data_IF_328314050830
#
_entry.id   IF_328314050830
#
_cell.length_a   1.000
_cell.length_b   1.000
_cell.length_c   1.000
_cell.angle_alpha   90.00
_cell.angle_beta   90.00
_cell.angle_gamma   90.00
#
_symmetry.space_group_name_H-M   'P 1'
#
loop_
_entity.id
_entity.type
_entity.pdbx_description
1 polymer ?
#
# COMPACT_ATOMS: atom_id res chain seq x y z
N UNK A 1 5.48 7.01 15.98
CA UNK A 1 6.46 6.73 16.71
C UNK A 1 7.51 5.31 15.73
N UNK A 2 5.89 4.57 15.26
CA UNK A 2 7.11 3.02 14.35
C UNK A 2 7.79 3.85 12.75
N UNK A 3 6.94 4.73 12.29
CA UNK A 3 7.59 5.29 10.73
C UNK A 3 8.43 6.11 10.36
N UNK A 4 8.77 6.91 12.26
CA UNK A 4 10.24 7.46 12.42
C UNK A 4 10.87 6.41 12.70
N UNK A 5 11.00 5.79 13.59
CA UNK A 5 12.19 4.39 13.59
C UNK A 5 12.86 4.07 12.23
N UNK A 6 11.07 3.48 11.19
CA UNK A 6 12.43 2.92 10.09
C UNK A 6 12.87 3.92 9.37
N UNK A 7 12.30 5.16 8.95
CA UNK A 7 13.22 6.22 8.04
C UNK A 7 14.40 6.03 8.68
N UNK A 8 14.72 6.11 10.30
CA UNK A 8 15.90 6.54 10.81
C UNK A 8 17.04 5.25 10.47
N UNK A 9 16.72 3.98 10.48
CA UNK A 9 16.85 2.44 10.74
C UNK A 9 17.48 2.46 8.81
N UNK A 10 16.48 3.43 8.03
CA UNK A 10 16.78 2.96 6.43
C UNK A 10 17.02 3.67 5.20
N UNK A 11 16.97 4.56 6.27
CA UNK A 11 16.76 6.42 5.62
C UNK A 11 15.79 6.52 4.39
N UNK A 12 14.99 5.53 4.78
CA UNK A 12 13.74 5.62 3.95
C UNK A 12 12.34 6.16 4.29
N UNK A 13 11.88 7.40 3.10
CA UNK A 13 11.13 8.36 3.62
C UNK A 13 9.71 8.25 2.74
N UNK A 14 8.63 8.05 3.25
CA UNK A 14 7.19 7.63 2.35
C UNK A 14 6.82 8.43 2.28
N UNK A 15 6.48 9.47 0.95
CA UNK A 15 5.60 11.21 0.98
C UNK A 15 4.44 11.15 1.64
N UNK A 16 3.39 10.14 2.10
CA UNK A 16 2.27 9.93 2.86
C UNK A 16 2.11 8.50 3.35
N UNK A 17 0.87 8.52 4.04
CA UNK A 17 0.49 7.20 4.37
C UNK A 17 0.74 6.31 3.45
N UNK A 18 1.44 4.90 3.91
CA UNK A 18 1.70 4.00 3.06
C UNK A 18 0.18 3.06 3.49
N UNK A 19 -0.64 3.47 2.83
CA UNK A 19 -1.96 2.62 3.08
C UNK A 19 -3.22 2.53 2.15
N UNK A 20 -3.25 1.65 1.36
CA UNK A 20 -3.82 1.17 -0.36
C UNK A 20 -5.10 0.23 0.00
N UNK A 21 -5.79 0.80 -0.34
CA UNK A 21 -7.26 -0.62 -0.70
C UNK A 21 -7.09 -1.51 -1.46
N UNK A 22 -6.85 -1.86 -1.47
CA UNK A 22 -6.05 -3.18 -2.76
C UNK A 22 -7.55 -3.86 -3.29
N UNK A 23 -8.08 -4.34 -2.59
CA UNK A 23 -9.18 -5.03 -2.86
C UNK A 23 -10.52 -4.69 -2.17
N UNK A 24 -11.80 -4.56 -3.08
CA UNK A 24 -13.19 -4.20 -2.36
C UNK A 24 -14.02 -5.61 -2.89
N UNK A 25 -14.60 -5.50 -1.83
CA UNK A 25 -15.93 -6.69 -2.17
C UNK A 25 -17.04 -6.55 -1.77
N UNK A 26 -18.12 -6.49 -2.14
CA UNK A 26 -19.43 -6.15 -1.74
C UNK A 26 -20.41 -6.80 -2.80
N UNK A 27 -22.10 -7.07 -1.89
CA UNK A 27 -23.20 -7.75 -2.73
C UNK A 27 -23.55 -6.44 -3.75
N UNK A 28 -23.53 -6.69 -4.68
CA UNK A 28 -24.19 -5.63 -5.82
C UNK A 28 -25.75 -5.10 -5.30
N UNK A 29 -26.22 -4.09 -5.01
CA UNK A 29 -27.78 -3.73 -4.10
C UNK A 29 -28.69 -3.94 -5.02
N UNK A 30 -28.37 -4.14 -6.13
CA UNK A 30 -29.45 -4.43 -7.30
C UNK A 30 -29.52 -5.47 -8.13
N UNK A 31 -28.20 -6.42 -8.28
CA UNK A 31 -28.05 -7.51 -8.77
C UNK A 31 -28.25 -8.68 -7.37
N UNK A 32 -28.07 -8.43 -7.00
CA UNK A 32 -27.26 -9.35 -4.93
C UNK A 32 -26.41 -10.25 -5.45
N UNK A 33 -25.56 -10.01 -6.84
CA UNK A 33 -24.27 -10.79 -6.96
C UNK A 33 -23.17 -10.43 -5.94
N UNK A 34 -22.21 -11.30 -5.73
CA UNK A 34 -20.73 -11.06 -5.11
C UNK A 34 -20.34 -10.48 -6.42
N UNK A 35 -20.15 -8.74 -5.77
CA UNK A 35 -18.91 -8.06 -6.50
C UNK A 35 -17.59 -8.15 -6.13
N UNK A 36 -16.01 -8.29 -6.75
CA UNK A 36 -15.02 -8.11 -6.31
C UNK A 36 -14.12 -7.11 -7.00
N UNK A 37 -13.65 -6.58 -7.02
CA UNK A 37 -12.76 -5.25 -7.62
C UNK A 37 -11.32 -5.37 -6.97
N UNK A 38 -9.86 -4.87 -7.84
CA UNK A 38 -8.94 -4.75 -7.36
C UNK A 38 -8.19 -3.66 -7.99
N UNK A 39 -7.56 -2.94 -7.28
CA UNK A 39 -6.83 -1.53 -7.79
C UNK A 39 -5.27 -2.28 -7.28
N UNK A 40 -4.52 -1.84 -8.73
CA UNK A 40 -3.32 -1.69 -8.96
C UNK A 40 -2.55 -1.03 -7.70
N UNK A 41 -1.15 -1.32 -7.56
CA UNK A 41 -0.71 -0.39 -6.43
C UNK A 41 0.24 0.98 -7.31
N UNK A 42 -0.24 2.22 -6.24
CA UNK A 42 0.13 3.41 -6.85
C UNK A 42 1.59 2.83 -7.23
N UNK A 43 2.27 3.89 -7.90
CA UNK A 43 3.29 3.74 -8.21
C UNK A 43 4.66 4.56 -6.86
N UNK A 44 4.05 5.25 -6.35
CA UNK A 44 4.79 5.52 -5.27
C UNK A 44 4.97 4.35 -4.13
N UNK A 45 4.21 3.61 -4.33
CA UNK A 45 3.96 2.67 -2.96
C UNK A 45 4.75 1.16 -3.56
N UNK A 46 5.15 0.98 -5.18
CA UNK A 46 6.36 0.40 -5.54
C UNK A 46 7.68 0.76 -5.40
N UNK A 47 7.82 2.66 -5.94
CA UNK A 47 9.14 2.94 -5.43
C UNK A 47 9.18 3.13 -4.12
N UNK A 48 8.69 3.36 -3.01
CA UNK A 48 9.23 3.45 -1.68
C UNK A 48 8.86 1.75 -1.14
N UNK A 49 8.28 0.42 -1.38
CA UNK A 49 9.07 -0.92 -1.53
C UNK A 49 10.19 -1.71 -2.04
N UNK A 50 10.16 -0.65 -2.99
CA UNK A 50 11.36 -1.01 -3.91
C UNK A 50 13.62 -0.44 -3.24
N UNK A 51 12.71 0.99 -2.59
CA UNK A 51 13.63 1.65 -1.93
C UNK A 51 13.75 0.81 -0.35
N UNK A 52 12.68 0.13 0.60
CA UNK A 52 12.99 -0.35 1.32
C UNK A 52 14.04 -2.05 1.43
N UNK A 53 13.26 -2.57 0.34
CA UNK A 53 14.14 -3.41 -0.04
C UNK A 53 15.56 -3.48 -0.34
N UNK A 54 16.31 -2.64 -1.42
CA UNK A 54 17.49 -2.02 -1.28
C UNK A 54 18.09 -2.08 0.10
N UNK A 55 17.39 -0.69 0.83
CA UNK A 55 17.93 -0.79 1.87
C UNK A 55 17.88 -1.61 3.38
N UNK A 56 17.49 -2.94 3.17
CA UNK A 56 17.92 -3.97 4.17
C UNK A 56 18.69 -5.21 3.83
N UNK A 57 19.03 -5.08 2.78
CA UNK A 57 19.99 -6.07 2.12
C UNK A 57 21.62 -6.00 2.63
#
# INVERSE_FOLDING_TARGET
>A
KATAQLASDTGVHAERQMLHARHLSFTHPRSGERKSFEAAWPSDFEATLNALRAAGG
#
